data_IF_210345077148
#
_entry.id   IF_210345077148
#
_cell.length_a   1.000
_cell.length_b   1.000
_cell.length_c   1.000
_cell.angle_alpha   90.00
_cell.angle_beta   90.00
_cell.angle_gamma   90.00
#
_symmetry.space_group_name_H-M   'P 1'
#
loop_
_entity.id
_entity.type
_entity.pdbx_description
1 polymer ?
#
# COMPACT_ATOMS: atom_id res chain seq x y z
N UNK A 1 23.73 -20.69 -35.10
CA UNK A 1 22.90 -19.69 -35.04
C UNK A 1 21.84 -19.34 -33.95
N UNK A 2 21.29 -20.39 -33.23
CA UNK A 2 20.04 -20.42 -32.31
C UNK A 2 20.54 -19.83 -31.14
N UNK A 3 21.28 -19.80 -30.31
CA UNK A 3 21.86 -19.18 -29.10
C UNK A 3 22.12 -17.59 -28.84
N UNK A 4 21.72 -16.54 -30.08
CA UNK A 4 21.70 -15.42 -29.72
C UNK A 4 20.82 -14.22 -29.52
N UNK A 5 19.47 -15.27 -29.52
CA UNK A 5 18.28 -14.83 -29.12
C UNK A 5 17.88 -14.99 -28.23
N UNK A 6 18.00 -15.23 -26.95
CA UNK A 6 17.39 -15.53 -25.87
C UNK A 6 17.42 -14.27 -24.72
N UNK A 7 18.74 -13.86 -25.02
CA UNK A 7 18.97 -12.09 -24.39
C UNK A 7 18.49 -11.44 -24.16
N UNK A 8 18.26 -11.36 -25.60
CA UNK A 8 17.35 -9.53 -25.81
C UNK A 8 15.81 -9.97 -25.49
N UNK A 9 15.40 -11.29 -25.61
CA UNK A 9 13.48 -11.70 -25.33
C UNK A 9 13.55 -11.61 -23.63
N UNK A 10 14.18 -12.19 -22.65
CA UNK A 10 14.54 -12.02 -21.65
C UNK A 10 14.77 -10.23 -20.75
N UNK A 11 15.34 -9.44 -21.82
CA UNK A 11 15.54 -8.12 -20.94
C UNK A 11 14.02 -7.54 -21.47
N UNK A 12 13.49 -7.82 -22.69
CA UNK A 12 12.21 -7.42 -23.15
C UNK A 12 10.73 -7.98 -22.10
N UNK A 13 10.80 -8.78 -22.03
CA UNK A 13 9.88 -9.66 -20.38
C UNK A 13 9.80 -8.71 -19.28
N UNK A 14 11.27 -8.16 -18.95
CA UNK A 14 11.39 -7.61 -17.82
C UNK A 14 10.73 -6.42 -17.80
N UNK A 15 10.67 -5.44 -18.81
CA UNK A 15 10.42 -4.43 -19.17
C UNK A 15 8.55 -4.16 -19.78
N UNK A 16 8.24 -5.23 -19.57
CA UNK A 16 6.67 -5.34 -19.44
C UNK A 16 5.87 -4.19 -18.15
N UNK A 17 5.97 -2.69 -17.81
CA UNK A 17 5.90 -2.08 -16.41
C UNK A 17 4.58 -2.89 -15.99
N UNK A 18 4.55 -2.89 -14.64
CA UNK A 18 3.35 -3.35 -14.04
C UNK A 18 2.63 -1.54 -13.97
N UNK A 19 1.56 -1.49 -15.15
CA UNK A 19 0.69 -0.63 -15.43
C UNK A 19 -0.06 -0.46 -13.83
N UNK A 20 0.17 0.05 -12.86
CA UNK A 20 -0.16 0.72 -11.63
C UNK A 20 -1.75 0.66 -11.50
N UNK A 21 -2.49 -0.32 -10.55
CA UNK A 21 -3.58 -0.26 -10.41
C UNK A 21 -4.41 1.00 -10.29
N UNK A 22 -5.18 1.38 -10.82
CA UNK A 22 -5.79 2.57 -9.99
C UNK A 22 -6.19 2.60 -8.54
N UNK A 23 -6.15 3.88 -7.75
CA UNK A 23 -5.97 4.11 -6.47
C UNK A 23 -7.40 3.46 -5.78
N UNK A 24 -7.64 2.45 -5.15
CA UNK A 24 -8.43 2.46 -4.15
C UNK A 24 -8.96 3.25 -3.35
N UNK A 25 -10.07 3.47 -3.09
CA UNK A 25 -10.27 4.62 -2.06
C UNK A 25 -11.23 4.32 -0.72
N UNK A 26 -11.01 4.45 0.49
CA UNK A 26 -11.34 3.97 1.64
C UNK A 26 -11.78 4.97 2.77
N UNK A 27 -13.53 5.18 2.70
CA UNK A 27 -13.84 5.79 3.72
C UNK A 27 -14.14 5.58 4.66
N UNK A 28 -13.24 5.83 5.83
CA UNK A 28 -13.71 5.47 7.45
C UNK A 28 -14.40 6.29 7.98
N UNK A 29 -15.77 6.01 8.26
CA UNK A 29 -16.96 7.45 9.24
C UNK A 29 -16.70 6.60 10.70
N UNK A 30 -16.31 7.41 11.42
CA UNK A 30 -16.55 6.72 12.73
C UNK A 30 -17.63 8.01 13.91
N UNK A 31 -18.37 7.46 14.33
CA UNK A 31 -19.34 8.03 15.16
C UNK A 31 -18.51 8.32 16.17
N UNK A 32 -19.15 9.50 16.98
CA UNK A 32 -18.42 10.57 18.05
C UNK A 32 -16.84 10.20 18.38
N UNK A 33 -15.95 9.67 17.68
CA UNK A 33 -14.97 9.52 17.76
C UNK A 33 -14.21 10.84 17.91
N UNK A 34 -13.69 11.29 19.23
CA UNK A 34 -12.58 12.15 19.90
C UNK A 34 -10.99 12.81 19.18
N UNK A 35 -10.72 13.41 18.97
CA UNK A 35 -9.44 13.08 18.34
C UNK A 35 -8.21 12.82 19.95
N UNK A 36 -8.81 12.90 20.84
CA UNK A 36 -8.29 12.65 22.27
C UNK A 36 -8.71 11.39 22.29
N UNK A 37 -8.85 10.18 21.56
CA UNK A 37 -9.33 8.79 21.40
C UNK A 37 -8.20 7.89 21.14
N UNK A 38 -7.74 7.77 20.48
CA UNK A 38 -6.90 7.23 19.49
C UNK A 38 -5.38 7.13 20.47
N UNK A 39 -4.45 6.36 20.28
CA UNK A 39 -3.49 5.65 20.75
C UNK A 39 -2.57 6.98 19.95
N UNK A 40 -2.34 7.23 18.94
CA UNK A 40 -1.39 7.57 17.73
C UNK A 40 -1.94 9.44 18.32
N UNK A 41 -2.44 9.87 19.25
CA UNK A 41 -2.71 11.01 19.49
C UNK A 41 -2.48 11.33 21.19
N UNK A 42 -1.72 10.56 21.81
CA UNK A 42 -1.49 10.15 23.20
C UNK A 42 -2.60 9.39 24.11
N UNK A 43 -3.88 8.96 23.87
CA UNK A 43 -4.60 8.43 24.60
C UNK A 43 -4.03 7.61 25.58
N UNK A 44 -3.84 7.40 27.05
CA UNK A 44 -2.94 6.79 27.88
C UNK A 44 -2.98 5.22 27.50
N UNK A 45 -4.66 5.02 27.08
CA UNK A 45 -4.92 3.52 27.63
C UNK A 45 -5.30 2.81 26.39
N UNK A 46 -6.14 3.39 25.31
CA UNK A 46 -6.97 3.35 24.18
C UNK A 46 -5.66 2.76 22.93
N UNK A 47 -6.03 1.52 22.96
CA UNK A 47 -4.97 0.96 21.84
C UNK A 47 -5.57 0.83 20.34
N UNK A 48 -5.43 1.55 19.44
CA UNK A 48 -6.00 1.57 18.44
C UNK A 48 -4.67 1.01 17.09
N UNK A 49 -4.44 -0.49 17.63
CA UNK A 49 -3.15 -0.60 16.72
C UNK A 49 -3.10 -0.51 14.97
N UNK A 50 -4.30 -0.56 14.37
CA UNK A 50 -4.38 -0.53 13.15
C UNK A 50 -4.81 0.74 12.45
N UNK A 51 -5.52 1.81 13.41
CA UNK A 51 -5.42 3.37 12.83
C UNK A 51 -4.19 3.97 13.78
N UNK A 52 -2.87 3.76 14.48
CA UNK A 52 -2.15 4.29 14.85
C UNK A 52 -0.64 4.08 13.69
N UNK A 53 -0.78 2.95 13.22
CA UNK A 53 0.13 2.63 11.68
C UNK A 53 -0.72 2.77 10.85
N UNK A 54 -1.40 3.55 10.15
CA UNK A 54 -1.75 4.18 9.25
C UNK A 54 -1.37 5.39 8.82
#
# INVERSE_FOLDING_TARGET
PWCRGLPWALVLLTLSGVAGAPPSFVLLLADDLGFGDLGSYGHPSSATPNLDRM
#
